data_IF_128246843005
#
_entry.id   IF_128246843005
#
_cell.length_a   1.000
_cell.length_b   1.000
_cell.length_c   1.000
_cell.angle_alpha   90.00
_cell.angle_beta   90.00
_cell.angle_gamma   90.00
#
_symmetry.space_group_name_H-M   'P 1'
#
loop_
_entity.id
_entity.type
_entity.pdbx_description
1 polymer ?
#
# COMPACT_ATOMS: atom_id res chain seq x y z
N UNK A 1 -25.99 48.84 14.66
CA UNK A 1 -25.01 48.40 15.08
C UNK A 1 -23.92 48.32 14.30
N UNK A 2 -22.54 48.37 13.99
CA UNK A 2 -21.44 48.24 12.58
C UNK A 2 -21.35 46.81 13.25
N UNK A 3 -21.24 45.91 12.39
CA UNK A 3 -20.73 44.51 12.20
C UNK A 3 -19.03 44.67 12.32
N UNK A 4 -18.35 44.55 12.96
CA UNK A 4 -16.68 44.91 13.03
C UNK A 4 -16.38 43.53 12.05
N UNK A 5 -15.58 43.97 11.30
CA UNK A 5 -14.97 43.42 10.01
C UNK A 5 -14.22 42.01 10.85
N UNK A 6 -13.78 40.48 10.65
CA UNK A 6 -12.61 40.02 11.22
C UNK A 6 -11.27 40.68 11.03
N UNK A 7 -10.52 41.32 11.87
CA UNK A 7 -8.93 41.37 12.31
C UNK A 7 -8.55 40.36 11.13
N UNK A 8 -7.85 40.85 10.16
CA UNK A 8 -6.53 39.76 9.61
C UNK A 8 -5.42 39.48 10.59
N UNK A 9 -5.52 38.14 10.73
CA UNK A 9 -4.32 37.39 11.42
C UNK A 9 -2.96 38.22 11.34
N UNK A 10 -2.44 38.51 12.49
CA UNK A 10 -1.42 39.26 12.46
C UNK A 10 -0.53 38.00 12.33
N UNK A 11 0.38 37.99 11.33
CA UNK A 11 1.72 36.87 11.23
C UNK A 11 2.60 37.12 12.28
N UNK A 12 2.97 37.25 12.99
CA UNK A 12 3.74 36.87 13.80
C UNK A 12 5.49 36.57 12.94
N UNK A 13 7.02 37.51 13.08
CA UNK A 13 7.36 37.11 12.85
C UNK A 13 8.35 35.71 12.64
N UNK A 14 7.69 35.17 13.50
CA UNK A 14 8.09 33.69 13.84
C UNK A 14 7.09 32.72 13.00
N UNK A 15 6.41 33.03 12.29
CA UNK A 15 5.44 32.17 11.52
C UNK A 15 5.75 31.32 10.38
N UNK A 16 6.75 31.67 9.97
CA UNK A 16 7.20 31.08 8.41
C UNK A 16 8.82 31.10 8.42
N UNK A 17 9.23 29.88 7.66
CA UNK A 17 10.68 29.79 7.67
C UNK A 17 10.66 29.73 6.13
N UNK A 18 12.17 30.12 5.62
CA UNK A 18 12.45 30.13 4.73
C UNK A 18 13.41 29.09 3.93
N UNK A 19 13.20 28.95 2.38
CA UNK A 19 14.09 27.56 1.74
C UNK A 19 14.90 27.46 2.23
N UNK A 20 16.07 28.44 2.56
CA UNK A 20 17.35 28.21 3.03
C UNK A 20 17.56 28.14 4.61
N UNK A 21 16.34 28.74 5.36
CA UNK A 21 16.73 27.81 6.97
C UNK A 21 16.47 26.34 6.67
N UNK A 22 15.22 26.22 5.82
CA UNK A 22 14.50 25.12 5.82
C UNK A 22 15.54 23.67 5.38
N UNK A 23 16.36 24.25 4.60
CA UNK A 23 17.62 23.32 3.74
C UNK A 23 18.34 23.00 4.98
N UNK A 24 18.74 23.95 5.47
CA UNK A 24 19.92 23.99 6.47
C UNK A 24 19.91 23.26 7.93
N UNK A 25 18.47 22.84 8.22
CA UNK A 25 17.55 22.00 9.19
C UNK A 25 17.13 20.73 8.57
N UNK A 26 17.67 20.33 7.30
CA UNK A 26 17.26 18.61 6.95
C UNK A 26 17.63 18.00 8.34
N UNK A 27 17.32 17.13 8.08
CA UNK A 27 17.73 16.00 9.60
C UNK A 27 17.68 16.41 10.78
N UNK A 28 17.55 17.18 11.06
CA UNK A 28 17.52 18.08 12.73
C UNK A 28 15.90 16.77 13.27
N UNK A 29 16.52 16.41 14.48
CA UNK A 29 15.75 15.76 14.90
C UNK A 29 14.38 16.47 16.30
N UNK A 30 14.79 17.80 16.48
CA UNK A 30 14.07 18.45 17.07
C UNK A 30 13.08 19.03 15.58
N UNK A 31 13.00 19.18 14.86
CA UNK A 31 11.93 19.28 13.81
C UNK A 31 11.15 18.76 12.95
N UNK A 32 9.82 18.64 12.84
CA UNK A 32 9.30 17.45 12.32
C UNK A 32 8.73 18.77 10.84
N UNK A 33 8.99 18.36 9.76
CA UNK A 33 8.21 18.90 8.04
C UNK A 33 7.40 17.84 7.43
N UNK A 34 5.73 18.32 7.38
CA UNK A 34 4.96 17.95 7.47
C UNK A 34 4.19 18.19 5.63
N UNK A 35 4.28 17.47 5.44
CA UNK A 35 3.50 17.68 3.84
C UNK A 35 1.96 17.59 3.89
N UNK A 36 1.22 18.34 3.57
CA UNK A 36 -0.04 18.46 4.04
C UNK A 36 -0.65 18.19 2.18
N UNK A 37 -0.15 18.04 1.53
CA UNK A 37 -0.65 17.26 0.32
C UNK A 37 -0.96 16.05 0.54
N UNK A 38 -2.20 15.69 -1.10
CA UNK A 38 -2.46 14.54 -1.21
C UNK A 38 -1.19 13.15 -1.50
N UNK A 39 -1.55 11.83 -0.79
CA UNK A 39 -0.41 11.14 -0.52
C UNK A 39 0.02 10.59 -1.71
N UNK A 40 -0.48 10.57 -3.62
CA UNK A 40 0.27 10.43 -4.63
C UNK A 40 1.18 11.43 -5.18
N UNK A 41 1.11 13.43 -4.52
CA UNK A 41 1.92 13.85 -4.55
C UNK A 41 3.36 13.45 -3.60
N UNK A 42 2.74 13.26 -2.41
CA UNK A 42 3.92 13.21 -1.44
C UNK A 42 4.59 11.43 -2.38
N UNK A 43 3.95 10.55 -2.71
CA UNK A 43 4.58 9.82 -2.64
C UNK A 43 5.59 9.61 -4.50
N UNK A 44 4.99 10.51 -5.13
CA UNK A 44 5.93 11.24 -6.29
C UNK A 44 5.33 11.57 -7.76
N UNK A 45 4.32 11.52 -8.02
CA UNK A 45 2.88 11.83 -8.84
C UNK A 45 2.98 13.83 -8.54
N UNK A 46 3.66 14.29 -10.19
CA UNK A 46 3.65 15.64 -9.84
C UNK A 46 2.42 16.19 -9.73
N UNK A 47 2.23 16.62 -8.71
CA UNK A 47 1.13 18.09 -8.97
C UNK A 47 1.26 19.28 -9.50
N UNK A 48 -0.35 19.79 -9.75
CA UNK A 48 -0.14 21.13 -10.33
C UNK A 48 0.91 22.01 -10.67
N UNK A 49 1.68 22.22 -11.48
CA UNK A 49 3.03 23.08 -11.91
C UNK A 49 4.19 23.14 -10.98
N UNK A 50 3.89 21.65 -10.68
CA UNK A 50 5.42 21.41 -9.76
C UNK A 50 6.30 20.78 -10.97
N UNK A 51 7.66 21.19 -10.82
CA UNK A 51 8.60 20.79 -11.73
C UNK A 51 9.36 19.00 -11.43
N UNK A 52 9.08 18.53 -10.94
CA UNK A 52 8.79 17.17 -10.23
C UNK A 52 8.38 16.57 -8.95
N UNK A 53 8.02 15.58 -9.05
CA UNK A 53 6.66 14.90 -7.88
C UNK A 53 8.15 14.08 -6.42
N UNK A 54 7.26 13.85 -5.56
CA UNK A 54 7.95 13.59 -4.50
C UNK A 54 7.79 14.54 -3.09
N UNK A 55 8.69 14.66 -2.30
CA UNK A 55 8.55 15.14 -1.13
C UNK A 55 9.75 16.18 -0.51
N UNK A 56 10.18 16.94 0.66
CA UNK A 56 11.34 17.33 1.16
C UNK A 56 11.83 16.23 2.17
N UNK A 57 13.11 15.69 1.84
CA UNK A 57 13.55 14.41 2.81
C UNK A 57 12.89 14.52 4.48
N UNK A 58 12.65 13.23 5.03
CA UNK A 58 12.30 13.89 6.21
C UNK A 58 10.82 14.32 7.11
N UNK A 59 10.35 14.33 5.72
CA UNK A 59 8.60 15.32 5.51
C UNK A 59 7.78 13.74 6.10
N UNK A 60 6.76 13.90 7.06
CA UNK A 60 5.77 13.22 7.21
C UNK A 60 4.57 13.51 6.36
N UNK A 61 3.76 12.58 5.94
CA UNK A 61 2.46 12.73 5.50
C UNK A 61 1.22 13.18 5.92
N UNK A 62 0.81 14.09 5.75
CA UNK A 62 -0.67 14.27 6.43
C UNK A 62 -1.68 15.08 5.32
N UNK A 63 -2.34 14.33 4.66
CA UNK A 63 -3.00 14.80 3.69
C UNK A 63 -4.01 15.96 4.28
N UNK A 64 -4.49 17.07 4.01
CA UNK A 64 -5.09 18.15 4.21
C UNK A 64 -6.69 17.60 4.42
N UNK A 65 -7.03 16.95 3.42
CA UNK A 65 -8.28 16.02 3.22
C UNK A 65 -9.24 15.27 4.74
N UNK A 66 -7.86 14.87 5.12
CA UNK A 66 -8.18 14.12 6.53
C UNK A 66 -8.88 14.80 7.58
N UNK A 67 -8.57 15.92 7.69
CA UNK A 67 -9.38 17.05 8.16
C UNK A 67 -10.82 16.94 8.38
N UNK A 68 -11.45 16.66 7.06
CA UNK A 68 -12.99 16.72 7.16
C UNK A 68 -13.46 15.05 6.40
N UNK A 69 -12.45 14.29 6.76
CA UNK A 69 -12.89 12.92 6.12
C UNK A 69 -13.11 12.03 7.16
N UNK A 70 -12.71 12.75 8.60
CA UNK A 70 -12.60 11.66 9.96
C UNK A 70 -12.94 12.69 11.11
N UNK A 71 -13.69 12.18 12.11
CA UNK A 71 -13.73 12.92 13.33
C UNK A 71 -12.30 13.53 14.15
N UNK A 72 -13.06 14.55 15.20
CA UNK A 72 -11.35 15.10 15.45
C UNK A 72 -10.84 14.00 16.61
N UNK A 73 -11.46 13.35 17.44
CA UNK A 73 -10.18 12.52 18.30
C UNK A 73 -9.77 11.06 17.21
N UNK A 74 -10.02 10.81 15.74
CA UNK A 74 -9.34 10.34 15.23
C UNK A 74 -8.10 11.10 14.63
N UNK A 75 -8.43 12.63 14.30
CA UNK A 75 -7.50 12.93 13.64
C UNK A 75 -6.44 13.47 14.81
N UNK A 76 -6.83 13.46 16.03
CA UNK A 76 -5.55 13.67 17.44
C UNK A 76 -4.85 12.82 17.19
N UNK A 77 -5.60 11.48 17.28
CA UNK A 77 -4.85 10.33 17.34
C UNK A 77 -3.41 9.98 16.07
N UNK A 78 -3.64 10.39 14.88
CA UNK A 78 -3.66 10.24 13.75
C UNK A 78 -2.41 11.30 13.94
N UNK A 79 -2.38 13.07 14.35
CA UNK A 79 -1.25 13.63 14.48
C UNK A 79 -0.18 13.59 15.63
N UNK A 80 -0.55 12.89 16.36
CA UNK A 80 0.52 12.28 17.73
C UNK A 80 0.90 11.10 17.10
N UNK A 81 0.45 9.73 16.35
CA UNK A 81 1.25 8.64 16.05
C UNK A 81 1.64 9.23 15.03
N UNK A 82 1.88 9.98 14.08
CA UNK A 82 2.88 10.53 13.18
C UNK A 82 4.00 11.65 14.10
N UNK A 83 3.98 11.50 15.30
CA UNK A 83 5.04 12.90 15.78
C UNK A 83 4.65 14.30 15.06
N UNK A 84 3.74 14.35 15.06
CA UNK A 84 3.64 16.10 14.97
C UNK A 84 2.92 16.75 16.21
N UNK A 85 2.02 15.96 16.78
CA UNK A 85 1.59 16.62 17.90
C UNK A 85 2.96 16.12 19.25
N UNK A 86 2.66 17.13 19.77
CA UNK A 86 3.80 17.39 20.64
C UNK A 86 5.12 17.69 20.34
N UNK A 87 5.49 17.76 18.89
CA UNK A 87 6.32 18.14 18.50
C UNK A 87 7.36 19.63 18.65
N UNK A 88 8.47 19.48 19.23
CA UNK A 88 8.92 21.01 19.44
C UNK A 88 9.04 22.00 18.79
N UNK A 89 8.96 21.09 17.39
CA UNK A 89 8.91 22.07 16.16
C UNK A 89 8.36 21.63 14.96
N UNK A 90 6.86 22.36 14.57
CA UNK A 90 6.54 21.86 13.79
C UNK A 90 6.46 23.04 11.84
N UNK A 91 7.20 22.11 11.12
CA UNK A 91 7.04 22.64 9.95
C UNK A 91 6.10 22.29 8.74
N UNK A 92 5.00 22.67 8.24
CA UNK A 92 4.01 22.78 7.59
C UNK A 92 4.24 23.31 5.82
N UNK A 93 3.86 22.29 5.04
CA UNK A 93 4.35 22.64 3.36
C UNK A 93 3.08 22.07 2.70
N UNK A 94 2.49 22.66 1.38
CA UNK A 94 1.89 22.04 0.80
C UNK A 94 2.14 22.66 -0.54
N UNK A 95 1.45 23.04 -1.49
CA UNK A 95 0.82 22.93 -3.21
C UNK A 95 0.37 24.91 -2.61
N UNK A 96 -0.55 24.57 -1.47
CA UNK A 96 -1.29 25.76 -1.64
C UNK A 96 -0.83 26.56 -0.46
N UNK A 97 -0.40 27.64 0.07
CA UNK A 97 -0.55 28.17 1.23
C UNK A 97 -1.59 27.88 2.20
N UNK A 98 -2.88 28.12 1.93
CA UNK A 98 -4.28 27.85 2.41
C UNK A 98 -4.10 26.44 3.02
N UNK A 99 -3.59 25.26 2.39
CA UNK A 99 -3.62 24.25 3.01
C UNK A 99 -2.85 24.26 4.15
N UNK A 100 -2.03 24.56 4.61
CA UNK A 100 -1.07 24.71 5.54
C UNK A 100 -1.58 25.48 6.79
N UNK A 101 -2.08 26.69 6.17
CA UNK A 101 -3.01 27.76 7.34
C UNK A 101 -3.69 26.51 8.05
N UNK A 102 -4.46 25.89 7.46
CA UNK A 102 -6.18 24.44 8.23
C UNK A 102 -5.19 23.75 9.31
N UNK A 103 -4.20 22.73 9.00
CA UNK A 103 -3.60 22.64 9.61
C UNK A 103 -2.68 23.37 11.14
N UNK A 104 -2.32 24.69 10.49
CA UNK A 104 -1.53 25.07 11.41
C UNK A 104 -3.17 25.41 12.39
N UNK A 105 -4.04 26.16 12.02
CA UNK A 105 -5.29 26.27 12.80
C UNK A 105 -5.88 24.78 13.85
N UNK A 106 -5.89 23.58 13.19
CA UNK A 106 -6.12 22.83 14.25
C UNK A 106 -4.66 22.33 14.82
N UNK A 107 -3.47 22.79 14.94
CA UNK A 107 -2.38 22.24 15.96
C UNK A 107 -2.31 23.22 16.58
N UNK A 108 -2.64 24.19 16.18
CA UNK A 108 -2.79 25.59 17.62
C UNK A 108 -4.07 25.45 18.27
N UNK A 109 -5.45 24.59 18.48
CA UNK A 109 -6.35 24.28 18.89
C UNK A 109 -6.28 23.31 19.82
N UNK A 110 -5.18 22.56 19.40
CA UNK A 110 -4.73 21.27 20.08
C UNK A 110 -2.87 21.03 21.22
N UNK A 111 -2.92 22.81 21.18
CA UNK A 111 -1.88 23.56 22.13
C UNK A 111 -0.49 22.82 21.32
N UNK A 112 -0.10 22.53 20.19
CA UNK A 112 1.07 22.85 19.44
C UNK A 112 1.42 24.23 19.51
N UNK A 113 2.70 24.45 20.13
CA UNK A 113 2.93 25.65 20.46
C UNK A 113 3.75 26.42 18.77
N UNK A 114 4.55 25.72 18.55
CA UNK A 114 5.52 25.78 17.33
C UNK A 114 5.09 25.41 16.33
N UNK A 115 4.25 26.19 15.26
CA UNK A 115 4.14 25.77 13.62
C UNK A 115 4.58 26.99 13.12
N UNK A 116 5.17 26.74 12.23
CA UNK A 116 5.84 27.45 11.28
C UNK A 116 5.62 26.40 9.81
N UNK A 117 4.98 27.69 8.73
CA UNK A 117 4.70 27.55 7.21
C UNK A 117 5.86 28.18 6.52
N UNK A 118 6.52 26.72 5.32
CA UNK A 118 7.03 27.36 4.66
C UNK A 118 6.75 27.45 3.46
N UNK A 119 6.15 29.06 2.70
CA UNK A 119 5.05 29.49 1.82
C UNK A 119 5.03 28.79 0.51
N UNK A 120 6.92 28.83 0.21
CA UNK A 120 7.02 28.29 -1.17
C UNK A 120 6.50 27.19 -1.59
N UNK A 121 6.46 26.38 -0.55
CA UNK A 121 5.93 24.92 -0.44
C UNK A 121 6.87 24.15 -1.46
N UNK A 122 6.32 22.97 -1.92
CA UNK A 122 6.15 22.10 -3.05
C UNK A 122 6.95 22.43 -4.23
N UNK A 123 6.16 23.58 -4.87
CA UNK A 123 6.99 24.53 -5.83
C UNK A 123 7.83 24.63 -6.16
N UNK A 124 8.28 25.74 -4.92
CA UNK A 124 9.79 26.35 -4.78
C UNK A 124 10.91 25.39 -4.51
N UNK A 125 10.21 24.54 -4.04
CA UNK A 125 11.40 23.35 -3.76
C UNK A 125 11.50 22.58 -5.15
N UNK A 126 10.53 22.33 -6.05
CA UNK A 126 10.53 21.11 -6.32
C UNK A 126 11.54 21.63 -8.07
N UNK A 127 11.50 23.05 -8.29
CA UNK A 127 11.95 24.07 -8.98
C UNK A 127 13.71 24.36 -8.61
N UNK A 128 14.05 23.83 -7.55
CA UNK A 128 15.28 23.61 -7.28
C UNK A 128 15.61 22.05 -7.24
N UNK A 129 16.24 21.96 -8.67
CA UNK A 129 17.23 20.86 -8.82
C UNK A 129 18.07 20.16 -8.07
N UNK A 130 19.02 21.21 -7.05
CA UNK A 130 20.35 20.96 -6.27
C UNK A 130 19.53 20.52 -5.11
N UNK A 131 18.04 20.97 -4.71
CA UNK A 131 17.72 20.13 -3.51
C UNK A 131 17.80 18.98 -3.50
N UNK A 132 17.18 18.11 -2.36
CA UNK A 132 17.07 16.89 -2.26
C UNK A 132 15.71 16.47 -2.95
N UNK A 133 15.33 15.31 -2.91
CA UNK A 133 13.73 15.14 -2.80
C UNK A 133 13.30 13.84 -2.47
N UNK A 134 12.67 13.17 -1.85
CA UNK A 134 12.23 11.66 -1.63
C UNK A 134 11.26 11.25 -2.05
N UNK A 135 10.86 10.38 -3.01
CA UNK A 135 9.96 9.59 -3.42
C UNK A 135 9.74 7.93 -3.51
N UNK A 136 8.26 7.57 -3.29
CA UNK A 136 8.41 6.18 -3.78
C UNK A 136 9.27 5.75 -5.07
N UNK A 137 9.97 5.25 -4.95
CA UNK A 137 10.98 4.46 -6.42
C UNK A 137 10.01 4.10 -7.23
N UNK A 138 8.89 3.07 -7.13
CA UNK A 138 7.73 2.54 -8.35
C UNK A 138 6.79 3.17 -8.11
N UNK A 139 6.28 4.63 -7.98
CA UNK A 139 5.40 5.23 -7.38
C UNK A 139 4.37 5.08 -8.79
N UNK A 140 4.98 4.48 -9.61
CA UNK A 140 3.76 4.89 -10.95
C UNK A 140 3.65 3.57 -11.33
N UNK A 141 3.30 2.56 -10.30
CA UNK A 141 2.87 1.33 -10.21
C UNK A 141 1.85 1.14 -8.96
N UNK A 142 1.51 2.54 -8.59
CA UNK A 142 0.44 3.11 -7.52
C UNK A 142 0.15 4.00 -7.79
N UNK A 143 -1.17 4.10 -8.66
CA UNK A 143 -1.98 4.60 -9.78
C UNK A 143 -3.23 5.33 -8.25
N UNK A 144 -3.60 6.50 -8.52
CA UNK A 144 -4.74 7.47 -7.93
C UNK A 144 -6.07 7.46 -9.10
N UNK A 145 -6.92 7.70 -8.19
CA UNK A 145 -8.50 7.78 -8.87
C UNK A 145 -8.21 9.02 -10.15
N UNK A 146 -7.54 10.30 -9.81
CA UNK A 146 -7.91 10.97 -10.73
C UNK A 146 -7.05 10.46 -12.24
N UNK A 147 -5.73 9.78 -11.81
CA UNK A 147 -4.45 9.48 -12.81
C UNK A 147 -5.66 8.10 -13.82
N UNK A 148 -6.53 7.47 -13.19
CA UNK A 148 -7.36 6.61 -13.76
C UNK A 148 -8.42 7.11 -14.35
N UNK A 149 -8.29 8.12 -13.49
CA UNK A 149 -10.16 8.78 -14.60
C UNK A 149 -9.58 8.93 -16.09
N UNK A 150 -8.28 10.16 -16.06
CA UNK A 150 -8.03 10.80 -17.02
C UNK A 150 -7.49 9.40 -18.04
N UNK A 151 -7.16 8.55 -17.80
CA UNK A 151 -6.86 7.43 -18.82
C UNK A 151 -7.88 7.05 -19.38
N UNK A 152 -9.12 6.60 -18.49
CA UNK A 152 -10.55 6.22 -19.24
C UNK A 152 -11.02 6.95 -20.05
N UNK A 153 -11.36 8.09 -19.62
CA UNK A 153 -11.23 9.24 -20.60
C UNK A 153 -10.94 9.73 -21.81
N UNK A 154 -9.22 8.81 -22.19
CA UNK A 154 -8.66 8.82 -23.40
C UNK A 154 -8.00 9.74 -23.04
N UNK A 155 -7.61 10.38 -22.17
CA UNK A 155 -6.32 11.34 -21.65
C UNK A 155 -4.87 10.64 -21.59
N UNK A 156 -4.22 11.26 -21.56
CA UNK A 156 -2.57 10.67 -20.72
C UNK A 156 -1.92 11.20 -20.25
N UNK A 157 -2.24 10.54 -18.87
CA UNK A 157 -1.49 11.59 -17.65
C UNK A 157 -0.49 10.90 -17.71
N UNK A 158 0.67 11.28 -16.57
CA UNK A 158 1.88 11.12 -16.27
C UNK A 158 2.11 9.67 -16.36
N UNK A 159 3.21 9.22 -16.68
CA UNK A 159 3.51 7.65 -16.90
C UNK A 159 2.30 6.60 -17.58
N UNK A 160 1.17 7.02 -18.36
CA UNK A 160 0.29 6.63 -19.38
C UNK A 160 0.84 5.29 -19.99
N UNK A 161 0.13 4.05 -19.71
CA UNK A 161 0.88 2.89 -20.31
C UNK A 161 1.07 3.65 -22.05
N UNK A 162 2.66 3.14 -22.43
CA UNK A 162 2.57 3.44 -23.97
C UNK A 162 1.97 2.19 -25.25
N UNK A 163 1.38 0.83 -24.20
CA UNK A 163 0.67 -0.38 -24.78
C UNK A 163 -0.45 -0.11 -24.29
N UNK A 164 -1.35 -1.56 -25.28
CA UNK A 164 -2.58 -1.57 -24.61
C UNK A 164 -2.67 -1.88 -23.06
N UNK A 165 -3.78 -1.40 -22.39
CA UNK A 165 -4.02 -1.95 -21.04
C UNK A 165 -5.19 -2.59 -20.47
N UNK A 166 -5.41 -3.01 -19.54
CA UNK A 166 -6.58 -3.71 -18.82
C UNK A 166 -6.59 -3.57 -17.78
N UNK A 167 -8.17 -3.12 -17.36
CA UNK A 167 -8.27 -2.78 -16.24
C UNK A 167 -9.19 -4.20 -15.32
N UNK A 168 -9.23 -4.76 -13.98
CA UNK A 168 -9.43 -5.61 -13.59
C UNK A 168 -10.08 -5.44 -12.28
N UNK A 169 -11.61 -5.68 -12.16
CA UNK A 169 -11.71 -5.94 -10.48
C UNK A 169 -11.68 -6.90 -9.83
N UNK A 170 -10.57 -7.33 -9.11
CA UNK A 170 -10.29 -8.35 -8.49
C UNK A 170 -11.01 -8.96 -7.22
N UNK A 171 -11.73 -10.43 -7.25
CA UNK A 171 -12.54 -10.62 -6.41
C UNK A 171 -12.19 -12.28 -5.86
N UNK A 172 -12.81 -12.63 -5.05
CA UNK A 172 -12.66 -14.07 -4.89
C UNK A 172 -13.96 -14.73 -5.14
N UNK A 173 -13.97 -15.52 -5.92
CA UNK A 173 -14.98 -16.50 -6.44
C UNK A 173 -16.21 -15.42 -7.20
N UNK A 174 -17.21 -15.51 -6.44
CA UNK A 174 -18.56 -14.94 -7.22
C UNK A 174 -18.25 -13.45 -7.67
N UNK A 175 -18.92 -13.08 -9.08
CA UNK A 175 -19.01 -11.84 -9.26
C UNK A 175 -19.52 -10.63 -9.23
N UNK A 176 -20.51 -10.86 -8.09
CA UNK A 176 -21.38 -10.36 -7.27
C UNK A 176 -21.01 -9.06 -7.52
N UNK A 177 -20.46 -8.59 -6.58
CA UNK A 177 -19.83 -6.91 -6.63
C UNK A 177 -19.41 -6.11 -7.70
N UNK A 178 -18.94 -7.25 -8.70
CA UNK A 178 -18.61 -6.59 -9.92
C UNK A 178 -19.93 -6.40 -10.86
N UNK A 179 -21.17 -7.42 -11.03
CA UNK A 179 -22.06 -7.14 -11.13
C UNK A 179 -23.21 -6.15 -10.78
N UNK A 180 -22.82 -5.75 -9.41
CA UNK A 180 -23.85 -4.77 -8.71
C UNK A 180 -23.63 -3.34 -9.28
N UNK A 181 -22.20 -2.85 -9.37
CA UNK A 181 -21.03 -2.18 -10.18
C UNK A 181 -19.76 -1.97 -9.79
N UNK A 182 -19.28 -1.77 -11.02
CA UNK A 182 -17.55 -1.59 -11.18
C UNK A 182 -17.47 0.00 -11.48
N UNK A 183 -16.01 -0.06 -12.14
CA UNK A 183 -15.66 1.10 -12.44
C UNK A 183 -15.78 1.00 -14.07
N UNK A 184 -15.60 1.70 -15.08
CA UNK A 184 -15.85 1.84 -15.88
C UNK A 184 -14.61 1.10 -17.22
N UNK A 185 -15.06 0.15 -17.97
CA UNK A 185 -14.30 -0.78 -18.70
C UNK A 185 -13.55 -1.73 -18.46
N UNK A 186 -14.07 -1.86 -16.57
CA UNK A 186 -12.87 -3.06 -15.71
C UNK A 186 -13.65 -4.40 -16.27
N UNK A 187 -12.91 -5.07 -16.02
CA UNK A 187 -12.97 -6.94 -16.50
C UNK A 187 -13.46 -7.31 -15.26
N UNK A 188 -13.81 -8.85 -15.15
CA UNK A 188 -13.78 -9.08 -13.60
C UNK A 188 -12.11 -10.66 -13.70
N UNK A 189 -11.83 -10.12 -12.57
CA UNK A 189 -11.08 -11.40 -12.62
C UNK A 189 -10.71 -12.25 -10.71
N UNK A 190 -11.27 -13.49 -11.24
CA UNK A 190 -11.74 -14.03 -9.82
C UNK A 190 -10.19 -14.93 -9.73
N UNK A 191 -9.80 -14.41 -8.38
CA UNK A 191 -8.78 -15.17 -7.60
C UNK A 191 -8.31 -16.61 -8.27
N UNK A 192 -9.49 -17.55 -7.95
CA UNK A 192 -9.14 -18.96 -8.42
C UNK A 192 -8.85 -19.29 -9.92
N UNK A 193 -8.97 -18.53 -10.97
CA UNK A 193 -8.24 -18.40 -11.96
C UNK A 193 -6.30 -18.66 -12.05
N UNK A 194 -5.72 -18.30 -11.00
CA UNK A 194 -4.82 -18.00 -10.53
C UNK A 194 -4.20 -18.60 -9.37
N UNK A 195 -4.71 -19.24 -8.66
CA UNK A 195 -4.60 -19.81 -7.17
C UNK A 195 -5.68 -20.93 -6.83
N UNK A 196 -4.66 -22.14 -6.05
CA UNK A 196 -5.23 -22.87 -6.58
C UNK A 196 -6.60 -23.22 -5.29
N UNK A 197 -7.83 -23.55 -5.26
CA UNK A 197 -8.82 -23.25 -4.03
C UNK A 197 -8.70 -24.27 -2.81
N UNK A 198 -7.82 -25.26 -2.95
CA UNK A 198 -7.92 -26.66 -2.27
C UNK A 198 -6.49 -26.31 -1.03
N UNK A 199 -5.35 -25.72 -1.52
CA UNK A 199 -3.95 -25.24 -0.87
C UNK A 199 -3.99 -23.67 -0.90
N UNK A 200 -4.44 -22.94 -1.57
CA UNK A 200 -4.09 -21.25 -1.93
C UNK A 200 -2.54 -21.09 -2.30
N UNK A 201 -1.94 -22.14 -3.19
CA UNK A 201 -0.96 -21.90 -3.61
C UNK A 201 -1.06 -21.42 -5.15
N UNK A 202 -0.07 -20.65 -5.76
CA UNK A 202 -0.41 -20.37 -6.93
C UNK A 202 -0.41 -21.69 -8.29
N UNK A 203 -1.97 -21.51 -9.24
CA UNK A 203 -1.48 -22.20 -10.32
C UNK A 203 -0.22 -23.10 -11.00
N UNK A 204 -0.48 -23.93 -12.03
CA UNK A 204 0.85 -24.51 -12.76
C UNK A 204 1.23 -23.67 -13.59
N UNK A 205 2.02 -23.69 -14.22
CA UNK A 205 2.53 -23.04 -15.17
C UNK A 205 1.75 -23.24 -16.39
N UNK A 206 1.21 -24.32 -17.00
CA UNK A 206 -0.31 -24.56 -17.60
C UNK A 206 -1.32 -23.78 -17.50
N UNK A 207 -1.31 -23.71 -16.46
CA UNK A 207 -3.01 -23.12 -16.05
C UNK A 207 -2.69 -21.59 -15.63
N UNK A 208 -1.53 -20.91 -15.41
CA UNK A 208 -1.51 -19.60 -15.49
C UNK A 208 -1.55 -19.06 -17.09
N UNK A 209 -0.98 -20.10 -17.98
CA UNK A 209 -0.53 -19.68 -19.50
C UNK A 209 -2.02 -19.65 -20.26
N UNK A 210 -2.89 -20.34 -19.85
CA UNK A 210 -4.28 -21.01 -20.33
C UNK A 210 -5.06 -19.43 -19.41
N UNK A 211 -4.91 -18.88 -18.42
CA UNK A 211 -5.67 -18.13 -17.22
C UNK A 211 -5.15 -16.60 -18.38
N UNK A 212 -3.70 -16.55 -18.19
CA UNK A 212 -3.64 -15.08 -19.04
C UNK A 212 -3.86 -15.07 -20.21
N UNK A 213 -3.94 -16.23 -21.28
CA UNK A 213 -4.45 -15.78 -22.75
C UNK A 213 -6.08 -15.71 -22.55
N UNK A 214 -6.45 -16.85 -21.44
CA UNK A 214 -8.48 -16.15 -21.42
C UNK A 214 -8.77 -14.66 -21.22
N UNK A 215 -7.77 -14.17 -20.38
CA UNK A 215 -8.07 -12.56 -20.41
C UNK A 215 -7.36 -11.86 -21.05
N UNK A 216 -7.14 -12.16 -22.44
CA UNK A 216 -6.37 -11.34 -23.15
C UNK A 216 -5.31 -10.65 -22.77
N UNK A 217 -4.63 -11.18 -21.59
CA UNK A 217 -3.42 -10.64 -21.16
C UNK A 217 -2.18 -11.07 -22.09
N UNK A 218 -1.33 -10.62 -22.28
CA UNK A 218 0.17 -10.98 -22.83
C UNK A 218 0.94 -10.08 -21.88
N UNK A 219 2.38 -10.85 -22.14
CA UNK A 219 3.89 -10.00 -21.40
C UNK A 219 3.73 -8.71 -21.03
N UNK A 220 3.46 -7.64 -22.37
CA UNK A 220 3.60 -6.74 -22.53
C UNK A 220 2.72 -5.82 -22.39
N UNK A 221 1.12 -6.39 -22.05
CA UNK A 221 0.26 -5.59 -21.51
C UNK A 221 0.28 -5.30 -20.12
N UNK A 222 0.14 -3.61 -19.50
CA UNK A 222 -0.27 -2.75 -18.65
C UNK A 222 -1.35 -3.28 -18.17
N UNK A 223 -1.56 -4.22 -16.93
CA UNK A 223 -2.53 -4.25 -15.83
C UNK A 223 -2.96 -3.77 -14.63
N UNK A 224 -3.93 -3.07 -15.09
CA UNK A 224 -4.10 -2.05 -13.54
C UNK A 224 -5.25 -3.15 -12.84
N UNK A 225 -5.24 -2.98 -11.41
CA UNK A 225 -5.81 -3.79 -10.56
C UNK A 225 -6.42 -2.95 -9.64
N UNK A 226 -7.63 -3.13 -8.96
CA UNK A 226 -8.30 -3.00 -8.23
C UNK A 226 -9.36 -4.14 -6.69
N UNK A 227 -9.50 -4.19 -6.11
CA UNK A 227 -10.17 -4.77 -5.43
C UNK A 227 -11.40 -3.94 -5.02
N UNK A 228 -12.64 -4.57 -4.02
CA UNK A 228 -13.52 -3.92 -3.24
C UNK A 228 -13.67 -4.59 -2.07
N UNK A 229 -12.94 -3.44 -1.15
CA UNK A 229 -13.36 -4.60 0.38
C UNK A 229 -15.32 -4.30 0.29
N UNK A 230 -15.30 -5.52 1.47
CA UNK A 230 -17.06 -5.81 1.47
C UNK A 230 -17.17 -6.84 2.91
N UNK A 231 -18.68 -5.81 3.73
CA UNK A 231 -18.25 -6.75 4.98
C UNK A 231 -18.70 -8.27 5.00
N UNK A 232 -18.56 -8.52 3.96
CA UNK A 232 -18.94 -9.97 3.57
C UNK A 232 -20.34 -10.57 3.90
N UNK A 233 -20.46 -11.81 4.02
CA UNK A 233 -21.59 -12.52 4.58
C UNK A 233 -21.44 -13.49 6.26
N UNK A 234 -22.46 -12.83 6.87
CA UNK A 234 -21.95 -13.64 7.82
C UNK A 234 -21.63 -15.81 8.15
N UNK A 235 -22.60 -15.99 6.73
CA UNK A 235 -22.01 -17.49 7.12
C UNK A 235 -21.26 -17.80 5.73
N UNK A 236 -20.24 -17.15 4.88
CA UNK A 236 -19.45 -17.26 4.09
C UNK A 236 -18.41 -17.99 4.62
N UNK A 237 -18.20 -19.23 4.00
CA UNK A 237 -16.78 -20.24 4.65
C UNK A 237 -15.44 -19.89 4.19
N UNK A 238 -15.97 -19.10 3.44
CA UNK A 238 -14.24 -18.32 2.65
C UNK A 238 -14.89 -16.88 2.28
N UNK A 239 -14.68 -16.28 3.75
CA UNK A 239 -14.43 -14.39 3.40
C UNK A 239 -13.92 -13.64 2.79
N UNK A 240 -13.08 -14.41 1.82
CA UNK A 240 -12.48 -13.56 0.82
C UNK A 240 -12.86 -12.55 0.13
N UNK A 241 -13.74 -12.02 -0.20
CA UNK A 241 -14.65 -11.58 -0.53
C UNK A 241 -14.28 -10.00 0.34
N UNK A 242 -13.92 -10.09 2.18
CA UNK A 242 -13.76 -8.88 2.69
C UNK A 242 -12.50 -8.57 2.32
N UNK A 243 -11.41 -9.15 1.48
CA UNK A 243 -10.04 -8.64 1.51
C UNK A 243 -9.56 -7.95 -0.09
N UNK A 244 -10.61 -7.56 -0.85
CA UNK A 244 -10.49 -7.14 -1.70
C UNK A 244 -9.59 -6.32 -2.57
N UNK A 245 -8.88 -5.61 -2.03
CA UNK A 245 -7.45 -4.91 -2.04
C UNK A 245 -6.59 -6.03 -1.94
N UNK A 246 -6.40 -6.88 -0.80
CA UNK A 246 -5.41 -7.81 -0.94
C UNK A 246 -5.87 -8.96 -2.01
N UNK A 247 -7.01 -9.36 -2.35
CA UNK A 247 -7.08 -9.67 -3.60
C UNK A 247 -6.18 -9.51 -4.83
N UNK A 248 -6.35 -7.90 -4.90
CA UNK A 248 -6.04 -7.27 -6.01
C UNK A 248 -4.10 -7.33 -6.14
N UNK A 249 -3.69 -7.29 -4.67
CA UNK A 249 -2.21 -7.31 -4.49
C UNK A 249 -1.71 -9.17 -4.87
N UNK A 250 -2.52 -10.51 -4.09
CA UNK A 250 -2.64 -11.67 -4.93
C UNK A 250 -2.32 -11.43 -6.09
N UNK A 251 -3.38 -11.09 -6.89
CA UNK A 251 -3.26 -11.46 -8.35
C UNK A 251 -1.80 -10.14 -9.29
N UNK A 252 -1.66 -9.40 -8.52
CA UNK A 252 -0.71 -8.56 -8.95
C UNK A 252 0.80 -9.89 -8.92
N UNK A 253 1.18 -10.22 -7.72
CA UNK A 253 2.21 -10.93 -7.10
C UNK A 253 2.20 -11.95 -8.16
N UNK A 254 1.37 -12.82 -8.81
CA UNK A 254 1.03 -14.20 -9.49
C UNK A 254 1.10 -13.75 -10.98
N UNK A 255 0.50 -12.67 -11.51
CA UNK A 255 0.76 -12.10 -12.69
C UNK A 255 2.29 -11.43 -12.55
N UNK A 256 2.91 -10.99 -11.72
CA UNK A 256 4.38 -10.67 -11.88
C UNK A 256 5.31 -11.87 -12.03
N UNK A 257 5.04 -13.01 -11.30
CA UNK A 257 5.92 -14.49 -11.55
C UNK A 257 5.61 -14.43 -12.55
N UNK A 258 4.07 -14.78 -12.98
CA UNK A 258 4.06 -15.34 -14.44
C UNK A 258 5.19 -14.49 -15.21
N UNK A 259 5.34 -13.04 -15.55
CA UNK A 259 6.20 -12.37 -16.60
C UNK A 259 5.21 -10.89 -16.97
N UNK A 260 4.30 -10.72 -16.08
CA UNK A 260 3.69 -9.31 -16.72
C UNK A 260 4.67 -8.63 -15.99
N UNK A 261 4.69 -7.53 -17.20
CA UNK A 261 6.03 -5.99 -16.85
C UNK A 261 5.70 -5.31 -16.36
N UNK A 262 4.16 -4.72 -16.78
CA UNK A 262 3.49 -3.43 -16.12
C UNK A 262 2.76 -3.85 -15.38
N UNK A 263 2.34 -3.73 -14.08
CA UNK A 263 1.28 -4.24 -13.30
C UNK A 263 1.37 -3.02 -12.20
N UNK A 264 -0.09 -2.25 -12.00
CA UNK A 264 -0.62 -1.04 -11.22
C UNK A 264 -1.80 -1.52 -10.17
N UNK A 265 -1.31 -0.69 -9.14
CA UNK A 265 -2.27 -1.21 -8.35
C UNK A 265 -3.24 0.36 -7.93
N UNK A 266 -4.56 0.18 -8.24
CA UNK A 266 -5.73 1.78 -7.98
C UNK A 266 -5.54 1.79 -5.80
N UNK A 267 -4.52 2.61 -5.73
CA UNK A 267 -4.70 3.04 -4.33
C UNK A 267 -5.63 3.20 -3.63
N UNK A 268 -6.69 2.76 -2.52
CA UNK A 268 -7.51 2.76 -2.32
C UNK A 268 -8.78 1.96 -2.99
N UNK A 269 -8.07 1.23 -4.08
CA UNK A 269 -9.63 0.56 -4.71
C UNK A 269 -10.55 1.19 -5.13
N UNK A 270 -11.36 0.55 -5.40
CA UNK A 270 -13.19 0.75 -5.29
C UNK A 270 -13.15 1.88 -4.50
N UNK A 271 -13.34 1.72 -3.12
CA UNK A 271 -13.65 2.80 -2.37
C UNK A 271 -13.40 4.18 -2.51
N UNK A 272 -11.57 4.24 -2.70
CA UNK A 272 -11.46 5.59 -3.12
C UNK A 272 -12.30 6.10 -4.61
N UNK A 273 -11.89 4.91 -5.57
CA UNK A 273 -12.62 5.49 -6.64
C UNK A 273 -13.63 6.51 -6.60
N UNK A 274 -14.81 5.86 -5.35
CA UNK A 274 -16.00 6.41 -5.23
C UNK A 274 -16.40 7.55 -4.78
N UNK A 275 -15.56 7.49 -3.66
CA UNK A 275 -14.70 8.86 -2.70
C UNK A 275 -14.62 9.80 -3.63
N UNK A 276 -13.96 9.51 -4.63
CA UNK A 276 -13.72 10.79 -5.84
C UNK A 276 -14.75 11.09 -6.67
N UNK A 277 -15.92 11.08 -6.16
CA UNK A 277 -17.09 11.40 -6.75
C UNK A 277 -16.79 10.85 -8.32
N UNK A 278 -16.37 9.60 -9.03
CA UNK A 278 -16.08 9.10 -10.25
C UNK A 278 -16.70 8.24 -10.90
N UNK A 279 -17.73 7.75 -12.21
CA UNK A 279 -18.94 7.05 -12.46
C UNK A 279 -18.24 5.81 -11.99
N UNK A 280 -19.31 5.04 -12.00
CA UNK A 280 -19.95 3.37 -12.24
C UNK A 280 -20.54 2.49 -13.33
N UNK A 281 -20.29 1.88 -13.38
CA UNK A 281 -20.85 1.01 -14.54
C UNK A 281 -21.40 -0.32 -14.10
N UNK A 282 -22.53 -1.33 -15.00
CA UNK A 282 -23.23 -1.86 -14.50
C UNK A 282 -23.06 -3.14 -15.82
N UNK A 283 -22.10 -2.36 -17.21
CA UNK A 283 -22.27 -3.46 -18.10
C UNK A 283 -21.25 -4.46 -18.15
N UNK A 284 -21.15 -5.55 -18.01
CA UNK A 284 -20.37 -6.61 -18.06
C UNK A 284 -19.20 -6.86 -19.19
N UNK A 285 -18.38 -6.25 -18.81
CA UNK A 285 -17.06 -6.82 -19.60
C UNK A 285 -16.86 -8.29 -20.44
N UNK A 286 -16.22 -8.77 -21.06
CA UNK A 286 -15.61 -10.04 -21.57
C UNK A 286 -14.49 -9.68 -22.18
N UNK A 287 -13.93 -10.68 -21.59
CA UNK A 287 -12.14 -10.54 -22.09
C UNK A 287 -12.35 -11.07 -23.60
N UNK A 288 -11.40 -10.69 -24.14
CA UNK A 288 -11.22 -11.04 -25.34
C UNK A 288 -9.45 -11.79 -25.44
N UNK A 289 -10.05 -13.05 -25.71
CA UNK A 289 -8.78 -14.37 -25.74
C UNK A 289 -7.69 -13.59 -26.34
N UNK A 290 -6.13 -14.12 -26.19
CA UNK A 290 -5.27 -13.99 -26.99
C UNK A 290 -4.75 -15.54 -27.38
N UNK A 291 -3.77 -15.12 -28.19
CA UNK A 291 -3.22 -16.66 -28.76
C UNK A 291 -2.43 -17.28 -27.99
N UNK A 292 -1.40 -16.49 -27.49
CA UNK A 292 -0.27 -16.84 -26.77
C UNK A 292 0.32 -15.15 -25.54
N UNK A 293 0.37 -15.75 -24.60
CA UNK A 293 1.01 -14.83 -23.54
C UNK A 293 2.36 -14.26 -23.64
N UNK A 294 3.21 -14.59 -24.52
CA UNK A 294 4.71 -14.15 -25.18
C UNK A 294 6.06 -14.97 -24.74
N UNK A 295 5.75 -15.34 -23.43
CA UNK A 295 6.63 -15.66 -22.66
C UNK A 295 6.05 -17.22 -22.25
N UNK A 296 7.65 -17.91 -21.74
CA UNK A 296 7.22 -18.98 -20.39
C UNK A 296 6.89 -18.64 -19.05
N UNK A 297 6.32 -19.34 -18.61
CA UNK A 297 5.73 -18.97 -17.26
C UNK A 297 6.73 -20.24 -16.54
N UNK A 298 6.75 -19.59 -15.35
CA UNK A 298 7.62 -18.39 -14.45
C UNK A 298 8.59 -18.01 -15.31
N UNK A 299 8.45 -16.84 -15.64
CA UNK A 299 9.46 -15.70 -15.97
C UNK A 299 10.21 -15.29 -14.66
N UNK A 300 9.47 -15.12 -13.75
CA UNK A 300 10.59 -14.53 -12.30
C UNK A 300 10.16 -15.46 -10.80
N UNK A 301 10.58 -16.50 -11.28
CA UNK A 301 10.25 -17.26 -10.06
C UNK A 301 10.80 -17.62 -8.36
N UNK A 302 11.43 -16.23 -8.72
CA UNK A 302 12.19 -15.59 -7.15
C UNK A 302 11.08 -15.38 -6.51
N UNK A 303 9.81 -14.52 -7.08
CA UNK A 303 9.28 -14.05 -6.37
C UNK A 303 8.12 -14.45 -5.96
N UNK A 304 7.85 -15.66 -6.16
CA UNK A 304 6.95 -17.13 -4.60
C UNK A 304 8.10 -18.41 -4.86
N UNK A 305 8.50 -18.40 -3.42
CA UNK A 305 9.08 -19.31 -2.68
C UNK A 305 8.28 -20.31 -2.48
N UNK A 306 8.74 -21.51 -2.50
CA UNK A 306 7.95 -22.82 -1.63
C UNK A 306 8.82 -23.36 -0.49
N UNK A 307 8.28 -24.18 0.26
CA UNK A 307 8.76 -24.78 1.76
C UNK A 307 10.29 -24.46 2.16
N UNK A 308 10.88 -25.38 1.05
CA UNK A 308 12.65 -25.33 1.34
C UNK A 308 13.19 -24.24 0.83
N UNK A 309 12.60 -23.57 0.46
CA UNK A 309 13.36 -21.69 0.36
C UNK A 309 13.27 -20.71 1.41
N UNK A 310 11.94 -21.29 2.11
CA UNK A 310 11.79 -21.00 3.35
C UNK A 310 12.40 -21.24 4.27
N UNK A 311 12.66 -22.81 4.48
CA UNK A 311 13.71 -23.12 5.38
C UNK A 311 15.16 -22.59 5.03
N UNK A 312 15.61 -22.37 4.43
CA UNK A 312 16.82 -21.66 3.42
C UNK A 312 16.85 -20.24 3.76
N UNK A 313 16.12 -19.75 3.85
CA UNK A 313 15.74 -18.27 4.67
C UNK A 313 15.96 -18.35 5.96
N UNK A 314 14.99 -19.32 6.76
CA UNK A 314 15.70 -19.13 8.93
C UNK A 314 16.82 -19.81 8.84
N UNK A 315 17.36 -20.06 8.19
CA UNK A 315 18.77 -20.80 8.32
C UNK A 315 19.80 -19.62 8.03
N UNK A 316 19.78 -18.77 7.53
CA UNK A 316 20.33 -17.70 6.96
C UNK A 316 19.93 -16.19 7.79
N UNK A 317 19.83 -15.78 9.02
CA UNK A 317 18.80 -14.97 9.93
C UNK A 317 19.79 -13.41 10.08
N UNK A 318 20.74 -13.77 9.64
CA UNK A 318 21.48 -12.44 9.15
C UNK A 318 21.40 -11.78 7.69
N UNK A 319 21.60 -12.64 6.73
CA UNK A 319 21.39 -11.93 5.16
C UNK A 319 19.77 -12.40 5.11
N UNK A 320 19.20 -13.33 5.41
CA UNK A 320 17.53 -13.23 5.10
C UNK A 320 16.54 -12.85 6.49
N UNK A 321 15.18 -12.95 5.96
CA UNK A 321 13.91 -12.77 6.82
C UNK A 321 12.78 -13.60 6.20
N UNK A 322 11.72 -13.76 7.07
CA UNK A 322 11.06 -15.02 6.77
C UNK A 322 10.08 -13.75 7.76
N UNK A 323 8.91 -13.61 7.02
CA UNK A 323 8.30 -12.25 7.67
C UNK A 323 6.69 -12.62 7.70
N UNK A 324 6.44 -12.79 8.68
CA UNK A 324 5.05 -12.90 9.11
C UNK A 324 4.03 -12.25 9.23
N UNK A 325 3.46 -11.74 7.84
CA UNK A 325 2.35 -10.58 8.13
C UNK A 325 0.95 -11.04 8.80
N UNK A 326 0.90 -11.64 10.12
CA UNK A 326 -0.41 -11.74 10.76
C UNK A 326 -0.52 -10.75 12.30
N UNK A 327 -1.65 -11.10 12.43
CA UNK A 327 -1.85 -10.50 13.43
C UNK A 327 -1.10 -10.99 14.77
N UNK A 328 -0.69 -9.77 15.52
CA UNK A 328 0.30 -10.59 17.16
C UNK A 328 -0.58 -11.71 17.49
N UNK A 329 -1.71 -11.55 17.83
CA UNK A 329 -2.98 -13.05 18.43
C UNK A 329 -2.25 -14.37 17.91
N UNK A 330 -2.30 -14.12 16.45
CA UNK A 330 -1.79 -15.02 15.60
C UNK A 330 -0.87 -15.56 15.98
N UNK A 331 0.25 -14.46 15.61
CA UNK A 331 1.66 -14.96 15.66
C UNK A 331 2.20 -15.48 16.93
N UNK A 332 1.77 -15.16 17.93
CA UNK A 332 1.85 -15.86 19.66
C UNK A 332 1.31 -16.76 19.57
N UNK A 333 0.13 -17.45 18.85
CA UNK A 333 -0.34 -18.89 18.91
C UNK A 333 -1.58 -18.36 19.96
N UNK A 334 -2.43 -17.21 20.02
CA UNK A 334 -3.52 -17.04 20.67
C UNK A 334 -4.66 -17.44 20.12
N UNK A 335 -5.26 -17.41 19.15
CA UNK A 335 -5.67 -18.18 17.84
C UNK A 335 -5.15 -18.30 16.70
N UNK A 336 -5.72 -18.70 15.81
CA UNK A 336 -5.20 -19.45 14.35
C UNK A 336 -5.61 -18.36 13.63
N UNK A 337 -6.35 -17.85 13.76
CA UNK A 337 -6.90 -16.82 12.92
C UNK A 337 -7.82 -16.83 11.83
N UNK A 338 -7.70 -17.99 11.27
CA UNK A 338 -8.90 -18.78 10.52
C UNK A 338 -9.56 -19.68 10.61
N UNK A 339 -10.92 -20.22 9.95
CA UNK A 339 -12.07 -20.98 10.01
C UNK A 339 -11.22 -22.71 9.40
N UNK A 340 -9.96 -22.51 8.49
CA UNK A 340 -9.84 -23.59 8.01
C UNK A 340 -8.73 -24.06 8.37
N UNK A 341 -7.66 -23.52 9.10
CA UNK A 341 -5.90 -23.46 9.56
C UNK A 341 -6.50 -23.72 11.18
N UNK A 342 -6.22 -25.16 11.44
CA UNK A 342 -6.34 -25.72 12.93
C UNK A 342 -5.35 -25.17 13.79
N UNK A 343 -4.14 -25.46 13.48
CA UNK A 343 -3.27 -24.91 14.42
C UNK A 343 -2.53 -23.50 14.44
N UNK A 344 -2.59 -23.04 15.95
CA UNK A 344 -2.12 -21.78 15.87
C UNK A 344 -0.62 -21.56 16.70
N UNK A 345 -0.09 -20.58 16.33
CA UNK A 345 1.30 -20.49 15.77
C UNK A 345 2.20 -19.73 15.12
N UNK A 346 3.88 -19.44 15.39
CA UNK A 346 4.43 -18.97 14.12
C UNK A 346 5.47 -20.27 13.77
N UNK A 347 5.95 -19.66 12.71
CA UNK A 347 7.27 -20.54 12.27
C UNK A 347 8.49 -20.18 12.91
N UNK A 348 8.90 -21.49 13.79
CA UNK A 348 10.08 -21.10 14.03
C UNK A 348 11.14 -20.22 14.17
N UNK A 349 11.54 -18.98 14.33
CA UNK A 349 12.95 -18.26 13.97
C UNK A 349 11.57 -17.25 13.15
N UNK A 350 11.04 -16.85 12.80
CA UNK A 350 10.05 -16.32 11.89
C UNK A 350 10.30 -14.60 12.88
N UNK A 351 10.14 -13.43 11.79
CA UNK A 351 10.44 -12.01 12.50
C UNK A 351 8.09 -11.79 12.23
N UNK A 352 8.20 -10.47 13.27
CA UNK A 352 6.69 -10.60 13.08
C UNK A 352 6.76 -8.94 12.39
N UNK A 353 6.09 -8.71 11.18
CA UNK A 353 5.97 -7.87 10.30
C UNK A 353 4.53 -7.05 10.24
N UNK A 354 4.01 -6.71 11.04
CA UNK A 354 2.81 -6.31 11.26
C UNK A 354 1.52 -7.14 10.74
N UNK A 355 0.53 -6.65 10.82
CA UNK A 355 -0.52 -6.95 9.92
C UNK A 355 -1.71 -5.59 10.20
N UNK A 356 -2.53 -6.06 11.02
CA UNK A 356 -3.88 -5.50 11.34
C UNK A 356 -4.77 -6.32 11.92
N UNK A 357 -6.06 -6.34 12.59
CA UNK A 357 -6.95 -6.42 13.52
C UNK A 357 -7.30 -8.03 13.55
N UNK A 358 -7.56 -8.62 12.27
CA UNK A 358 -7.96 -9.89 12.05
C UNK A 358 -7.13 -10.38 10.44
N UNK A 359 -7.61 -11.38 9.81
CA UNK A 359 -7.18 -12.43 8.84
C UNK A 359 -7.14 -11.66 7.53
N UNK A 360 -8.43 -10.10 7.23
CA UNK A 360 -8.47 -9.32 6.50
C UNK A 360 -8.25 -7.82 6.25
N UNK A 361 -7.86 -7.57 7.48
CA UNK A 361 -8.11 -6.09 7.57
C UNK A 361 -6.45 -6.00 7.46
N UNK A 362 -5.62 -5.00 7.06
CA UNK A 362 -3.92 -4.59 7.32
C UNK A 362 -3.99 -2.87 7.28
N UNK A 363 -4.59 -2.88 8.68
CA UNK A 363 -4.19 -1.17 9.19
C UNK A 363 -2.90 -0.73 9.61
N UNK A 364 -2.30 -1.67 9.73
CA UNK A 364 -0.50 -1.21 10.02
C UNK A 364 -0.35 -0.16 8.25
N UNK A 365 -0.78 -1.13 7.62
CA UNK A 365 -0.04 -1.39 5.66
C UNK A 365 -1.07 -0.05 5.40
N UNK A 366 -2.02 0.49 5.41
CA UNK A 366 -3.23 1.08 5.23
C UNK A 366 -2.96 2.54 5.83
N UNK A 367 -3.94 3.45 5.53
CA UNK A 367 -4.58 4.89 5.73
C UNK A 367 -5.85 4.48 5.97
N UNK A 368 -6.81 5.62 6.82
CA UNK A 368 -8.20 5.43 7.01
C UNK A 368 -9.46 5.71 6.10
N UNK A 369 -8.66 6.01 4.66
CA UNK A 369 -9.14 6.42 3.73
C UNK A 369 -8.41 5.15 2.52
N UNK A 370 -8.11 3.41 3.21
CA UNK A 370 -7.81 2.48 2.84
C UNK A 370 -6.31 2.81 1.61
N UNK A 371 -5.79 3.71 1.29
CA UNK A 371 -4.62 4.15 0.61
C UNK A 371 -3.50 3.60 1.45
N UNK A 372 -2.26 2.88 0.95
CA UNK A 372 -1.37 2.96 0.77
C UNK A 372 -1.08 4.00 2.29
N UNK A 373 -0.51 3.31 3.32
CA UNK A 373 0.42 4.51 4.81
C UNK A 373 1.56 4.51 3.74
N UNK A 374 1.82 6.06 4.23
CA UNK A 374 3.35 6.56 3.40
C UNK A 374 4.79 5.42 3.90
N UNK A 375 5.35 5.15 2.85
CA UNK A 375 6.45 4.50 2.71
C UNK A 375 7.44 4.14 3.51
N UNK A 376 7.51 5.69 4.31
CA UNK A 376 8.82 5.70 5.45
C UNK A 376 7.98 5.08 6.48
N UNK A 377 6.85 5.29 6.97
CA UNK A 377 6.46 4.58 8.12
C UNK A 377 5.84 3.21 8.03
N UNK A 378 5.96 2.72 6.97
CA UNK A 378 6.14 1.20 6.84
C UNK A 378 7.60 0.54 6.80
N UNK A 379 8.46 1.12 6.54
CA UNK A 379 9.74 1.27 6.03
C UNK A 379 10.51 0.95 7.86
N UNK A 380 10.01 2.42 8.74
CA UNK A 380 10.15 2.31 9.92
C UNK A 380 9.55 1.13 10.94
N UNK A 381 8.70 0.74 10.35
CA UNK A 381 8.39 -0.27 11.02
C UNK A 381 8.65 -1.61 10.90
N UNK A 382 9.35 -1.70 9.87
CA UNK A 382 10.33 -2.66 9.23
C UNK A 382 11.40 -2.87 9.14
N UNK A 383 12.06 -1.74 9.86
CA UNK A 383 13.49 -1.07 10.66
C UNK A 383 13.37 -1.94 12.16
N UNK A 384 12.46 -1.47 12.68
CA UNK A 384 12.12 -1.86 14.07
C UNK A 384 12.05 -3.44 14.33
N UNK A 385 11.86 -3.99 13.13
CA UNK A 385 11.68 -5.46 13.69
C UNK A 385 12.66 -5.81 12.53
N UNK A 386 14.12 -5.68 12.46
CA UNK A 386 15.20 -5.81 11.81
C UNK A 386 14.84 -6.31 10.22
N UNK A 387 14.03 -5.58 9.51
CA UNK A 387 13.63 -6.43 8.57
C UNK A 387 13.84 -5.30 7.21
N UNK A 388 14.74 -5.25 6.60
CA UNK A 388 15.65 -4.55 5.70
C UNK A 388 15.59 -4.53 4.38
N UNK A 389 15.93 -4.04 3.43
CA UNK A 389 16.03 -4.03 2.32
C UNK A 389 17.55 -4.62 1.21
N UNK A 390 18.51 -4.69 2.33
CA UNK A 390 19.62 -5.59 2.04
C UNK A 390 19.88 -6.82 2.58
N UNK A 391 18.67 -7.51 2.69
CA UNK A 391 18.01 -8.96 3.60
C UNK A 391 17.49 -9.55 2.18
N UNK A 392 17.37 -10.63 1.83
CA UNK A 392 16.65 -11.68 1.19
C UNK A 392 15.42 -11.57 2.15
N UNK A 393 14.12 -10.89 1.92
CA UNK A 393 12.95 -10.86 2.60
C UNK A 393 12.04 -11.41 1.99
N UNK A 394 11.23 -12.36 2.60
CA UNK A 394 10.32 -13.43 1.66
C UNK A 394 8.92 -13.07 3.01
N UNK A 395 7.59 -12.76 2.45
CA UNK A 395 6.70 -12.87 3.89
C UNK A 395 5.68 -13.56 3.56
N UNK A 396 5.38 -14.22 4.51
CA UNK A 396 3.97 -15.30 4.72
C UNK A 396 3.28 -14.78 5.52
N UNK A 397 1.91 -15.27 5.33
CA UNK A 397 0.51 -15.43 6.23
C UNK A 397 0.03 -16.76 6.16
N UNK A 398 -1.59 -16.59 6.01
CA UNK A 398 -2.19 -17.77 5.97
C UNK A 398 -1.51 -18.82 4.89
N UNK A 399 -2.15 -18.44 3.92
CA UNK A 399 -2.21 -18.60 2.06
C UNK A 399 -1.71 -17.30 1.31
N UNK A 400 -0.56 -17.17 1.96
CA UNK A 400 0.26 -15.55 1.20
C UNK A 400 -0.71 -14.07 0.59
N UNK A 401 -1.87 -14.32 0.79
CA UNK A 401 -2.78 -13.18 0.22
C UNK A 401 -2.21 -11.98 0.85
N UNK A 402 -2.28 -11.75 2.34
CA UNK A 402 -1.92 -10.21 3.18
C UNK A 402 -0.56 -10.33 2.95
N UNK A 403 0.25 -11.67 2.65
CA UNK A 403 1.83 -11.51 2.31
C UNK A 403 2.16 -10.85 1.11
N UNK A 404 1.08 -11.06 0.23
CA UNK A 404 1.24 -10.04 -0.78
C UNK A 404 1.45 -9.16 -1.16
N UNK A 405 0.43 -8.30 -0.19
CA UNK A 405 -0.05 -6.68 -0.30
C UNK A 405 1.73 -6.12 0.52
N UNK A 406 2.06 -6.48 1.24
CA UNK A 406 3.34 -6.57 2.34
C UNK A 406 4.47 -6.67 1.00
N UNK A 407 4.38 -7.24 0.05
CA UNK A 407 5.06 -7.97 -0.71
C UNK A 407 5.18 -6.62 -2.33
N UNK A 408 3.79 -6.21 -2.39
CA UNK A 408 3.80 -4.80 -3.28
C UNK A 408 4.35 -3.93 -2.87
N UNK A 409 3.82 -3.45 -1.49
CA UNK A 409 4.73 -2.18 -0.99
C UNK A 409 6.34 -2.37 -1.11
N UNK A 410 6.91 -3.54 -0.58
CA UNK A 410 7.88 -3.68 -0.80
C UNK A 410 8.88 -3.46 -1.92
N UNK A 411 8.03 -3.77 -3.05
CA UNK A 411 8.20 -3.82 -4.64
C UNK A 411 8.29 -2.16 -4.88
N UNK A 412 7.17 -1.57 -4.31
CA UNK A 412 7.28 -0.23 -4.65
C UNK A 412 8.13 0.39 -4.28
N UNK A 413 8.62 0.38 -2.84
CA UNK A 413 10.02 0.45 -2.09
C UNK A 413 10.97 0.69 -3.25
N UNK A 414 10.79 -0.32 -4.14
CA UNK A 414 12.29 -0.59 -4.77
C UNK A 414 13.20 -1.76 -4.05
N UNK A 415 12.66 -2.53 -3.19
CA UNK A 415 13.03 -3.53 -2.33
C UNK A 415 14.10 -4.79 -3.29
N UNK A 416 15.26 -4.93 -3.48
CA UNK A 416 15.85 -6.17 -4.49
C UNK A 416 15.67 -7.25 -4.54
N UNK A 417 15.38 -8.15 -3.61
CA UNK A 417 15.30 -9.30 -2.62
C UNK A 417 14.11 -9.28 -2.48
N UNK A 418 12.83 -9.83 -2.67
CA UNK A 418 11.99 -9.77 -1.97
C UNK A 418 10.66 -11.06 -2.70
N UNK A 419 10.21 -11.92 -1.73
CA UNK A 419 9.74 -12.82 -2.34
C UNK A 419 8.13 -13.03 -1.15
N UNK A 420 7.47 -13.75 -1.61
CA UNK A 420 6.35 -14.51 -0.63
C UNK A 420 6.32 -16.19 -0.99
N UNK A 421 6.52 -16.06 0.48
CA UNK A 421 6.37 -18.07 0.96
C UNK A 421 4.66 -18.38 0.47
N UNK A 422 4.35 -19.04 -0.22
CA UNK A 422 3.27 -19.27 -1.17
C UNK A 422 2.39 -20.06 0.09
N UNK A 423 2.93 -21.22 0.16
CA UNK A 423 2.22 -22.37 1.29
C UNK A 423 1.86 -21.88 2.28
N UNK A 424 2.54 -20.61 3.07
CA UNK A 424 2.49 -20.15 4.32
C UNK A 424 1.85 -21.14 5.46
N UNK A 425 1.27 -20.15 6.46
CA UNK A 425 1.04 -20.45 7.59
C UNK A 425 0.09 -22.39 7.48
N UNK A 426 -0.60 -22.19 6.39
CA UNK A 426 -1.26 -23.69 6.24
C UNK A 426 -0.94 -24.44 5.28
N UNK A 427 0.48 -24.35 5.20
CA UNK A 427 1.57 -25.30 4.67
C UNK A 427 2.52 -26.06 5.90
N UNK A 428 3.03 -25.19 6.03
CA UNK A 428 4.06 -25.24 7.64
C UNK A 428 3.36 -25.91 8.50
N UNK A 429 2.19 -25.58 9.20
CA UNK A 429 1.96 -26.21 10.35
C UNK A 429 1.09 -27.48 10.50
N UNK A 430 1.00 -28.00 8.98
CA UNK A 430 0.62 -29.81 8.65
C UNK A 430 1.41 -30.55 8.75
N UNK A 431 2.77 -30.48 8.87
CA UNK A 431 3.77 -31.64 9.86
C UNK A 431 4.59 -30.81 10.77
N UNK A 432 4.45 -30.45 12.12
CA UNK A 432 5.02 -29.73 13.31
C UNK A 432 6.62 -30.54 13.44
N UNK A 433 6.52 -31.91 13.07
CA UNK A 433 7.64 -32.06 13.48
C UNK A 433 8.53 -32.35 11.98
N UNK A 434 8.38 -31.98 11.12
CA UNK A 434 9.55 -31.45 10.05
C UNK A 434 9.80 -29.83 9.64
N UNK A 435 8.60 -29.60 10.35
CA UNK A 435 8.63 -27.66 10.12
C UNK A 435 8.39 -27.23 12.06
N UNK A 436 9.38 -27.07 12.59
CA UNK A 436 9.16 -26.51 13.89
C UNK A 436 8.73 -25.17 13.88
N UNK A 437 7.43 -25.30 15.09
CA UNK A 437 6.35 -24.51 15.33
C UNK A 437 7.04 -23.63 16.59
N UNK A 438 6.51 -21.91 17.04
CA UNK A 438 6.47 -21.76 18.17
C UNK A 438 5.28 -21.12 19.04
N UNK A 439 4.79 -20.96 20.10
CA UNK A 439 4.11 -20.42 20.63
C UNK A 439 4.12 -19.50 21.89
N UNK A 440 3.27 -18.78 22.02
CA UNK A 440 3.96 -17.55 23.48
C UNK A 440 4.60 -16.62 22.55
N UNK A 441 4.82 -15.62 23.81
CA UNK A 441 5.93 -14.20 22.98
C UNK A 441 7.34 -14.68 22.94
N UNK A 442 7.47 -14.05 21.39
CA UNK A 442 8.98 -14.33 21.28
C UNK A 442 10.32 -14.16 22.39
N UNK A 443 11.21 -15.18 22.77
CA UNK A 443 12.08 -14.38 23.48
C UNK A 443 13.18 -13.74 23.03
N UNK A 444 12.75 -12.12 23.65
CA UNK A 444 13.93 -11.34 23.30
C UNK A 444 15.71 -11.93 23.31
N UNK A 445 15.80 -11.98 22.53
CA UNK A 445 17.12 -12.54 22.22
C UNK A 445 18.41 -11.54 22.34
#
# INVERSE_FOLDING_TARGET
MPVSEPRPLETAPDSHISKAELCARLGNLDLTIVDVRALPAYNGWRSSGAARGGHIPGAVAFPIAWLDSVDRPEVERFLQAKGILHAREVVLYGDRPQDALSLKARLADLGQARVRIYQGGWAEWAADETLPADRLTNYDKLVHADWLRQLLDGGRPEAAPTGPFKLFHVNFGVPEEYEENHIPGALYLDTNRLENPVDWNRRTPEELDEAMRSFGITRDTTVILYGRDTEGHANEKWPGRRAGQIAACRAALILRYAGVDDIRLLDGGYDHWVQAGNPLETVLGEPVPVPSFGVQIPLRPELIIDIDEAKQILSDREHAALVSVRTWREHIGAVSGYNYIGPAGRIAGDVWGNCGSDAYHMEHYRNVDNTMRAYPEIAANWEGAAITADKWVAFYCGTGWRASETWFYAYLMGWPRIAVYDGGWFEWSKDPVSNPIEVGEPVAV
#
